data_IF_088224949990
#
_entry.id   IF_088224949990
#
_cell.length_a   1.000
_cell.length_b   1.000
_cell.length_c   1.000
_cell.angle_alpha   90.00
_cell.angle_beta   90.00
_cell.angle_gamma   90.00
#
_symmetry.space_group_name_H-M   'P 1'
#
loop_
_entity.id
_entity.type
_entity.pdbx_description
1 polymer ?
#
# COMPACT_ATOMS: atom_id res chain seq x y z
N UNK A 1 -5.33 -46.24 14.20
CA UNK A 1 -5.14 -47.42 12.58
C UNK A 1 -6.15 -45.96 11.74
N UNK A 2 -4.84 -45.54 10.70
CA UNK A 2 -3.81 -46.01 10.49
C UNK A 2 -2.69 -44.81 9.68
N UNK A 3 -1.27 -44.72 10.52
CA UNK A 3 -0.35 -44.19 10.03
C UNK A 3 -0.47 -44.18 8.57
N UNK A 4 -0.52 -43.13 7.56
CA UNK A 4 0.41 -43.26 6.63
C UNK A 4 1.43 -42.37 6.87
N UNK A 5 2.53 -42.81 7.03
CA UNK A 5 3.89 -42.81 6.95
C UNK A 5 4.14 -42.26 5.46
N UNK A 6 4.36 -41.18 4.87
CA UNK A 6 5.21 -41.19 3.72
C UNK A 6 6.21 -41.75 3.94
N UNK A 7 6.34 -42.67 2.83
CA UNK A 7 7.72 -43.30 2.56
C UNK A 7 8.39 -42.39 1.67
N UNK A 8 9.42 -41.33 2.82
CA UNK A 8 10.48 -40.58 2.23
C UNK A 8 11.31 -41.62 1.48
N UNK A 9 11.17 -41.09 0.21
CA UNK A 9 11.89 -42.38 -1.12
C UNK A 9 13.41 -42.25 -0.88
N UNK A 10 14.32 -42.70 0.37
CA UNK A 10 15.65 -43.08 -0.02
C UNK A 10 16.90 -43.00 -0.72
N UNK A 11 17.33 -42.07 -1.27
CA UNK A 11 18.59 -42.03 -2.38
C UNK A 11 18.76 -43.18 -2.42
N UNK A 12 19.03 -43.61 -3.37
CA UNK A 12 19.99 -44.52 -3.74
C UNK A 12 21.47 -44.41 -3.77
N UNK A 13 22.10 -45.77 -3.34
CA UNK A 13 24.07 -45.03 -3.32
C UNK A 13 24.86 -44.44 -4.16
N UNK A 14 23.73 -44.41 -5.40
CA UNK A 14 24.34 -43.68 -6.55
C UNK A 14 24.12 -42.50 -6.32
N UNK A 15 23.20 -42.25 -5.81
CA UNK A 15 22.38 -40.60 -5.72
C UNK A 15 23.29 -40.17 -4.96
N UNK A 16 23.66 -40.50 -3.47
CA UNK A 16 23.95 -40.07 -2.44
C UNK A 16 25.93 -39.87 -2.45
N UNK A 17 26.50 -40.87 -3.47
CA UNK A 17 27.78 -40.55 -3.97
C UNK A 17 28.30 -39.79 -4.79
N UNK A 18 26.94 -39.26 -5.26
CA UNK A 18 26.84 -38.49 -6.62
C UNK A 18 26.79 -36.77 -5.80
N UNK A 19 26.23 -36.69 -4.67
CA UNK A 19 26.02 -35.37 -3.72
C UNK A 19 27.73 -35.50 -3.10
N UNK A 20 28.05 -36.53 -2.94
CA UNK A 20 29.31 -36.32 -1.78
C UNK A 20 30.62 -36.25 -2.98
N UNK A 21 30.73 -36.47 -4.74
CA UNK A 21 31.21 -35.72 -5.03
C UNK A 21 31.21 -33.84 -5.73
N UNK A 22 29.78 -33.78 -5.87
CA UNK A 22 29.39 -32.73 -6.23
C UNK A 22 29.86 -31.54 -5.02
N UNK A 23 29.41 -31.90 -4.19
CA UNK A 23 29.63 -31.48 -2.71
C UNK A 23 30.88 -31.49 -1.77
N UNK A 24 31.93 -31.98 -2.58
CA UNK A 24 33.07 -32.52 -1.98
C UNK A 24 33.70 -32.07 -0.95
N UNK A 25 34.28 -30.56 -0.95
CA UNK A 25 34.68 -29.60 -0.37
C UNK A 25 33.66 -29.45 1.16
N UNK A 26 32.94 -29.72 1.26
CA UNK A 26 31.26 -29.38 2.17
C UNK A 26 31.41 -30.38 3.19
N UNK A 27 31.22 -30.26 4.40
CA UNK A 27 30.96 -30.72 5.55
C UNK A 27 29.49 -31.20 5.55
N UNK A 28 29.08 -32.41 5.97
CA UNK A 28 27.61 -32.42 6.47
C UNK A 28 27.00 -31.31 7.00
N UNK A 29 27.35 -30.54 7.87
CA UNK A 29 26.49 -29.56 8.47
C UNK A 29 26.67 -28.33 7.64
N UNK A 30 27.61 -27.98 6.53
CA UNK A 30 27.23 -26.70 5.79
C UNK A 30 26.17 -26.74 5.28
N UNK A 31 25.90 -25.45 4.44
CA UNK A 31 24.65 -25.54 3.89
C UNK A 31 25.03 -24.68 2.14
N UNK A 32 23.91 -25.74 1.42
CA UNK A 32 24.04 -25.29 0.34
C UNK A 32 22.47 -24.74 -0.45
N UNK A 33 22.94 -23.55 -1.17
CA UNK A 33 22.10 -22.51 -1.34
C UNK A 33 21.69 -22.87 -3.39
N UNK A 34 20.57 -22.72 -3.16
CA UNK A 34 20.08 -22.54 -4.74
C UNK A 34 18.94 -22.27 -5.09
N UNK A 35 18.77 -21.73 -6.70
CA UNK A 35 17.09 -20.97 -6.78
C UNK A 35 16.21 -21.97 -6.84
N UNK A 36 15.14 -21.59 -6.26
CA UNK A 36 14.10 -22.02 -6.92
C UNK A 36 13.00 -21.15 -7.39
N UNK A 37 12.48 -21.50 -8.13
CA UNK A 37 11.06 -21.03 -8.43
C UNK A 37 10.00 -21.39 -8.57
N UNK A 38 8.37 -20.71 -8.52
CA UNK A 38 7.35 -21.26 -8.70
C UNK A 38 6.99 -21.71 -10.06
N UNK A 39 6.68 -23.18 -10.66
CA UNK A 39 6.03 -22.88 -12.06
C UNK A 39 4.87 -23.75 -11.67
N UNK A 40 3.73 -23.00 -12.75
CA UNK A 40 2.46 -23.24 -12.78
C UNK A 40 2.58 -23.96 -14.35
N UNK A 41 1.78 -24.92 -14.08
CA UNK A 41 1.32 -26.14 -14.88
C UNK A 41 -0.23 -26.45 -15.32
N UNK A 42 -1.01 -26.21 -16.22
CA UNK A 42 -2.69 -26.87 -15.82
C UNK A 42 -3.05 -26.29 -14.48
N UNK A 43 -2.70 -25.35 -13.61
CA UNK A 43 -3.37 -24.49 -12.44
C UNK A 43 -2.86 -25.54 -11.02
N UNK A 44 -1.81 -26.44 -11.33
CA UNK A 44 -1.09 -26.62 -10.37
C UNK A 44 0.38 -26.20 -9.62
N UNK A 45 0.51 -25.96 -9.13
CA UNK A 45 1.91 -24.97 -8.27
C UNK A 45 2.53 -26.33 -8.05
N UNK A 46 3.54 -26.10 -8.24
CA UNK A 46 4.93 -26.94 -7.54
C UNK A 46 5.95 -25.90 -7.85
N UNK A 47 6.74 -25.61 -6.63
CA UNK A 47 8.24 -25.29 -6.72
C UNK A 47 9.47 -26.14 -7.03
N UNK A 48 10.24 -25.61 -8.57
CA UNK A 48 11.40 -26.25 -8.76
C UNK A 48 12.49 -25.74 -8.40
N UNK A 49 13.41 -26.54 -8.15
CA UNK A 49 14.87 -26.50 -7.09
C UNK A 49 15.35 -26.65 -8.17
N UNK A 50 16.24 -25.67 -8.81
CA UNK A 50 17.26 -25.73 -10.05
C UNK A 50 18.50 -25.56 -9.51
N UNK A 51 19.80 -25.98 -10.20
CA UNK A 51 21.11 -26.61 -9.84
C UNK A 51 21.57 -24.98 -10.10
N UNK A 52 20.94 -23.66 -10.17
CA UNK A 52 21.10 -22.24 -10.00
C UNK A 52 21.99 -21.44 -8.78
N UNK A 53 23.11 -21.34 -8.41
CA UNK A 53 23.34 -20.85 -7.24
C UNK A 53 22.92 -19.64 -7.15
N UNK A 54 22.69 -18.68 -6.33
CA UNK A 54 22.41 -17.14 -6.00
C UNK A 54 23.32 -16.56 -5.89
N UNK A 55 23.96 -16.06 -7.02
CA UNK A 55 25.12 -15.40 -7.30
C UNK A 55 25.12 -14.24 -6.29
N UNK A 56 26.26 -13.20 -5.97
CA UNK A 56 26.46 -11.81 -5.33
C UNK A 56 26.02 -11.41 -6.64
N UNK A 57 25.19 -11.40 -7.79
CA UNK A 57 24.81 -10.17 -8.87
C UNK A 57 23.34 -10.54 -8.76
N UNK A 58 22.81 -12.03 -8.87
CA UNK A 58 21.50 -12.03 -8.37
C UNK A 58 20.88 -11.73 -7.55
N UNK A 59 21.57 -11.98 -6.12
CA UNK A 59 21.24 -11.31 -4.77
C UNK A 59 21.18 -9.56 -4.80
N UNK A 60 22.63 -8.93 -5.02
CA UNK A 60 22.24 -7.77 -5.54
C UNK A 60 20.84 -6.62 -6.35
N UNK A 61 20.40 -7.38 -7.55
CA UNK A 61 19.66 -7.19 -8.70
C UNK A 61 18.30 -7.16 -7.26
N UNK A 62 18.24 -8.50 -6.48
CA UNK A 62 16.74 -9.20 -6.16
C UNK A 62 17.06 -7.80 -5.01
N UNK A 63 17.83 -7.22 -4.18
CA UNK A 63 17.95 -6.13 -3.01
C UNK A 63 17.85 -5.20 -3.42
N UNK A 64 17.62 -4.83 -4.42
CA UNK A 64 17.70 -3.46 -5.56
C UNK A 64 15.61 -3.48 -5.48
N UNK A 65 15.50 -4.69 -6.04
CA UNK A 65 14.17 -4.55 -6.32
C UNK A 65 13.52 -4.37 -5.31
N UNK A 66 13.51 -5.48 -4.05
CA UNK A 66 12.68 -5.18 -3.00
C UNK A 66 13.11 -3.77 -2.24
N UNK A 67 13.87 -3.37 -2.25
CA UNK A 67 13.91 -1.52 -2.10
C UNK A 67 12.66 -0.71 -2.71
N UNK A 68 12.81 -1.04 -3.62
CA UNK A 68 12.07 -0.41 -4.97
C UNK A 68 10.68 -0.83 -4.43
N UNK A 69 10.29 -2.34 -4.43
CA UNK A 69 8.72 -2.70 -4.24
C UNK A 69 8.51 -2.02 -2.56
N UNK A 70 9.60 -2.01 -1.56
CA UNK A 70 8.95 -1.28 -0.05
C UNK A 70 8.41 -0.01 -0.18
N UNK A 71 9.16 0.75 -1.03
CA UNK A 71 8.77 2.29 -1.26
C UNK A 71 7.56 2.33 -2.01
N UNK A 72 7.11 1.43 -3.06
CA UNK A 72 6.03 1.52 -3.60
C UNK A 72 4.78 1.33 -2.79
N UNK A 73 4.86 -0.08 -1.87
CA UNK A 73 4.35 -1.04 -0.68
C UNK A 73 3.63 0.37 0.24
N UNK A 74 4.74 0.98 0.76
CA UNK A 74 4.53 2.30 1.49
C UNK A 74 3.70 3.37 1.12
N UNK A 75 4.15 3.93 0.02
CA UNK A 75 2.68 4.87 -0.41
C UNK A 75 1.09 4.15 -0.24
N UNK A 76 1.02 2.93 -1.42
CA UNK A 76 -0.14 2.25 -1.32
C UNK A 76 -0.89 2.20 0.34
N UNK A 77 -0.12 1.43 1.29
CA UNK A 77 -0.42 1.23 2.47
C UNK A 77 -1.21 2.82 3.24
N UNK A 78 -0.23 3.58 2.98
CA UNK A 78 -0.86 4.84 3.63
C UNK A 78 -1.89 5.40 3.13
N UNK A 79 -2.22 5.06 1.67
CA UNK A 79 -3.58 5.77 1.02
C UNK A 79 -4.61 4.60 1.10
N UNK A 80 -4.80 3.00 1.52
CA UNK A 80 -5.70 2.59 1.83
C UNK A 80 -6.00 2.74 3.59
N UNK A 81 -5.01 2.71 4.60
CA UNK A 81 -5.47 3.25 5.44
C UNK A 81 -6.46 4.54 5.91
N UNK A 82 -6.08 5.76 4.53
CA UNK A 82 -6.83 6.65 4.84
C UNK A 82 -8.22 6.37 3.99
N UNK A 83 -8.17 5.81 2.69
CA UNK A 83 -9.45 4.79 2.18
C UNK A 83 -10.45 3.94 2.97
N UNK A 84 -9.78 2.97 3.85
CA UNK A 84 -10.00 2.73 5.27
C UNK A 84 -11.01 3.56 6.43
N UNK A 85 -10.52 4.59 6.59
CA UNK A 85 -11.20 5.70 7.31
C UNK A 85 -12.22 6.02 7.02
N UNK A 86 -12.00 6.66 5.67
CA UNK A 86 -13.49 6.95 4.68
C UNK A 86 -14.18 5.95 4.58
N UNK A 87 -14.16 5.00 4.21
CA UNK A 87 -14.66 3.73 4.35
C UNK A 87 -16.12 3.25 5.65
N UNK A 88 -15.27 3.68 6.55
CA UNK A 88 -15.80 3.94 8.12
C UNK A 88 -16.87 4.37 8.35
N UNK A 89 -16.60 5.93 8.16
CA UNK A 89 -16.85 6.86 8.06
C UNK A 89 -18.74 6.95 7.44
N UNK A 90 -18.35 6.78 6.50
CA UNK A 90 -19.55 6.64 5.36
C UNK A 90 -20.42 5.05 5.78
N UNK A 91 -19.97 4.36 6.28
CA UNK A 91 -20.48 3.20 7.16
C UNK A 91 -21.43 3.72 8.07
N UNK A 92 -21.11 4.56 8.91
CA UNK A 92 -22.05 4.76 10.02
C UNK A 92 -23.39 5.34 9.73
N UNK A 93 -23.30 5.96 8.67
CA UNK A 93 -25.04 6.32 8.16
C UNK A 93 -25.46 5.48 7.76
N UNK A 94 -25.25 4.61 7.03
CA UNK A 94 -25.86 2.89 6.79
C UNK A 94 -25.92 2.21 7.90
N UNK A 95 -25.33 2.49 9.02
CA UNK A 95 -25.72 1.46 10.33
C UNK A 95 -26.57 2.30 11.00
N UNK A 96 -26.86 3.98 11.53
CA UNK A 96 -27.59 4.23 12.28
C UNK A 96 -28.84 4.40 11.36
N UNK A 97 -29.07 4.48 10.28
CA UNK A 97 -30.04 4.20 9.12
C UNK A 97 -31.00 2.78 9.51
N UNK A 98 -30.21 1.74 9.73
CA UNK A 98 -30.75 0.50 9.58
C UNK A 98 -30.60 -0.08 10.79
N UNK A 99 -30.49 1.10 12.21
CA UNK A 99 -30.62 0.85 13.87
C UNK A 99 -29.78 -0.21 14.34
N UNK A 100 -28.65 -0.70 13.58
CA UNK A 100 -27.55 -1.50 14.01
C UNK A 100 -26.94 -0.50 15.18
N UNK A 101 -26.79 0.56 15.03
CA UNK A 101 -26.06 1.62 16.05
C UNK A 101 -27.29 2.74 16.66
N UNK A 102 -27.19 3.19 17.78
CA UNK A 102 -27.58 4.10 18.62
C UNK A 102 -26.88 5.74 17.97
N UNK A 103 -27.76 6.40 18.12
CA UNK A 103 -26.75 7.83 17.05
C UNK A 103 -26.18 8.43 18.71
N UNK A 104 -25.09 8.22 18.58
CA UNK A 104 -24.13 9.38 19.62
C UNK A 104 -23.33 9.74 18.43
N UNK A 105 -23.43 11.18 19.15
CA UNK A 105 -22.65 12.30 18.20
C UNK A 105 -20.63 12.03 18.09
N UNK A 106 -20.40 11.31 19.50
CA UNK A 106 -19.12 10.81 19.93
C UNK A 106 -18.66 10.51 18.82
N UNK A 107 -19.43 9.38 18.25
CA UNK A 107 -18.60 8.18 17.83
C UNK A 107 -18.78 9.21 16.26
N UNK A 108 -19.79 9.91 15.30
CA UNK A 108 -19.40 10.21 14.01
C UNK A 108 -18.15 11.22 14.44
N UNK A 109 -17.78 12.04 15.45
CA UNK A 109 -16.80 12.53 15.74
C UNK A 109 -15.49 12.07 15.21
N UNK A 110 -15.57 10.76 16.22
CA UNK A 110 -14.26 10.00 16.45
C UNK A 110 -14.00 9.60 14.89
N UNK A 111 -14.95 9.14 14.28
CA UNK A 111 -14.21 8.50 12.89
C UNK A 111 -14.29 10.11 11.93
N UNK A 112 -14.59 11.39 11.86
CA UNK A 112 -14.16 12.27 11.04
C UNK A 112 -13.21 12.61 11.65
N UNK A 113 -12.91 12.67 12.86
CA UNK A 113 -10.76 13.00 13.62
C UNK A 113 -9.92 12.21 12.80
N UNK A 114 -10.47 10.72 12.70
CA UNK A 114 -9.53 9.66 12.40
C UNK A 114 -9.63 9.72 10.94
N UNK A 115 -10.64 10.04 10.19
CA UNK A 115 -10.48 10.23 8.57
C UNK A 115 -9.55 11.60 8.25
N UNK A 116 -9.67 12.60 8.79
CA UNK A 116 -9.02 14.01 9.02
C UNK A 116 -7.82 13.85 9.26
N UNK A 117 -7.30 12.69 9.89
CA UNK A 117 -5.91 12.42 10.71
C UNK A 117 -5.01 11.67 9.82
N UNK A 118 -5.52 10.35 8.78
CA UNK A 118 -5.02 9.53 8.36
C UNK A 118 -5.09 11.07 7.03
N UNK A 119 -5.61 11.60 6.36
CA UNK A 119 -5.45 11.74 5.31
C UNK A 119 -4.41 12.61 5.30
N UNK A 120 -4.37 13.12 6.52
CA UNK A 120 -2.81 14.79 6.64
C UNK A 120 -1.76 13.36 6.45
N UNK A 121 -1.88 12.19 7.43
CA UNK A 121 -0.87 11.73 7.36
C UNK A 121 0.12 10.84 6.51
N UNK A 122 -1.38 10.60 5.17
CA UNK A 122 -0.56 10.34 4.27
C UNK A 122 0.50 11.16 3.29
N UNK A 123 -0.14 12.45 3.44
CA UNK A 123 0.57 13.45 2.81
C UNK A 123 1.78 13.58 3.28
N UNK A 124 1.93 13.36 4.55
CA UNK A 124 3.38 13.91 5.43
C UNK A 124 4.62 12.85 5.15
N UNK A 125 3.55 11.49 5.00
CA UNK A 125 4.60 10.20 4.96
C UNK A 125 5.37 10.57 3.78
N UNK A 126 4.66 10.69 2.50
CA UNK A 126 4.77 10.75 1.25
C UNK A 126 5.68 12.01 1.16
N UNK A 127 5.74 13.01 1.90
CA UNK A 127 7.18 13.95 1.79
C UNK A 127 7.85 13.65 2.03
N UNK A 128 7.94 12.65 3.61
CA UNK A 128 9.02 12.47 4.14
C UNK A 128 10.09 11.68 3.64
N UNK A 129 9.46 10.62 2.91
CA UNK A 129 9.83 9.76 2.85
C UNK A 129 11.08 10.12 1.08
N UNK A 130 10.41 11.08 0.58
CA UNK A 130 11.05 11.76 -0.36
C UNK A 130 12.37 12.68 0.19
N UNK A 131 11.95 13.50 1.59
CA UNK A 131 13.01 14.12 2.12
C UNK A 131 13.83 13.65 2.89
N UNK A 132 13.95 12.27 2.93
CA UNK A 132 14.65 11.30 3.54
C UNK A 132 15.90 10.93 3.06
N UNK A 133 15.29 10.80 1.61
CA UNK A 133 16.50 9.75 0.41
C UNK A 133 16.85 11.03 -0.33
N UNK A 134 16.37 12.27 -0.72
CA UNK A 134 17.06 13.61 -1.18
C UNK A 134 16.87 14.91 -0.38
N UNK A 135 18.06 15.63 -0.88
CA UNK A 135 18.19 16.90 -0.31
C UNK A 135 16.44 17.82 -0.21
N UNK A 136 16.54 18.93 0.71
CA UNK A 136 15.53 19.70 0.70
C UNK A 136 15.41 21.16 -0.66
N UNK A 137 16.38 21.00 -1.49
CA UNK A 137 17.04 21.63 -2.57
C UNK A 137 16.85 20.86 -4.19
N UNK A 138 16.59 19.32 -4.03
CA UNK A 138 16.10 18.67 -5.13
C UNK A 138 14.94 18.92 -5.49
N UNK A 139 14.80 18.59 -7.00
CA UNK A 139 13.97 18.80 -7.68
C UNK A 139 12.58 17.93 -7.59
N UNK A 140 13.46 16.59 -6.53
CA UNK A 140 11.86 15.40 -6.27
C UNK A 140 11.44 16.07 -5.06
N UNK A 141 12.59 16.62 -4.55
CA UNK A 141 11.71 17.15 -2.64
C UNK A 141 10.81 18.72 -3.40
N UNK A 142 11.02 19.58 -4.49
CA UNK A 142 10.38 20.55 -4.77
C UNK A 142 8.99 19.82 -5.37
N UNK A 143 9.05 18.63 -6.56
CA UNK A 143 8.00 18.48 -7.21
C UNK A 143 7.18 17.56 -6.27
N UNK A 144 7.51 17.15 -5.19
CA UNK A 144 6.57 16.02 -4.33
C UNK A 144 5.44 17.34 -3.58
N UNK A 145 6.32 18.28 -2.65
CA UNK A 145 5.69 19.07 -2.25
C UNK A 145 5.00 20.43 -2.92
N UNK A 146 5.18 20.35 -4.23
CA UNK A 146 4.76 21.00 -5.43
C UNK A 146 3.09 20.43 -5.52
N UNK A 147 2.99 19.21 -5.22
CA UNK A 147 1.54 18.39 -5.15
C UNK A 147 0.49 18.94 -4.07
N UNK A 148 0.79 18.89 -3.01
CA UNK A 148 0.22 19.15 -1.72
C UNK A 148 -0.26 20.69 -2.05
N UNK A 149 0.78 21.58 -2.39
CA UNK A 149 0.82 23.24 -2.56
C UNK A 149 -0.08 23.55 -3.10
N UNK A 150 0.07 22.79 -4.62
CA UNK A 150 -1.16 23.05 -5.77
C UNK A 150 -2.59 22.67 -5.11
N UNK A 151 -2.50 21.32 -4.70
CA UNK A 151 -3.72 20.95 -3.86
C UNK A 151 -4.41 21.95 -2.84
N UNK A 152 -3.55 22.83 -2.39
CA UNK A 152 -3.97 23.31 -1.15
C UNK A 152 -4.64 24.72 -2.00
N UNK A 153 -3.84 25.11 -3.02
CA UNK A 153 -4.22 26.54 -3.49
C UNK A 153 -5.20 26.65 -4.22
N UNK A 154 -5.65 25.16 -4.95
CA UNK A 154 -7.11 25.13 -5.83
C UNK A 154 -7.81 24.32 -4.94
N UNK A 155 -7.74 23.65 -3.82
CA UNK A 155 -8.69 22.63 -3.77
C UNK A 155 -9.51 23.28 -2.45
N UNK A 156 -11.10 24.05 -2.40
CA UNK A 156 -11.12 24.11 -0.97
C UNK A 156 -11.28 23.19 0.14
N UNK A 157 -11.97 22.20 -0.45
CA UNK A 157 -12.20 20.89 0.41
C UNK A 157 -11.03 20.47 1.05
N UNK A 158 -9.77 20.48 0.15
CA UNK A 158 -8.95 20.10 1.06
C UNK A 158 -8.30 20.75 1.85
N UNK A 159 -7.96 22.48 1.27
CA UNK A 159 -7.67 23.09 2.72
C UNK A 159 -8.47 22.97 3.98
N UNK A 160 -9.87 23.47 3.79
CA UNK A 160 -10.76 22.82 4.33
C UNK A 160 -10.49 21.76 5.17
N UNK A 161 -10.37 20.33 4.86
CA UNK A 161 -10.20 19.29 5.94
C UNK A 161 -9.00 19.54 6.09
N UNK A 162 -8.01 20.29 5.50
CA UNK A 162 -6.90 20.64 6.86
C UNK A 162 -6.95 21.35 7.63
N UNK A 163 -7.45 22.43 7.35
CA UNK A 163 -7.99 23.33 8.88
C UNK A 163 -8.72 22.68 10.03
N UNK A 164 -9.69 21.99 9.38
CA UNK A 164 -10.93 21.34 10.46
C UNK A 164 -10.31 20.17 10.89
N UNK A 165 -9.33 19.26 10.22
CA UNK A 165 -8.14 18.43 11.52
C UNK A 165 -8.07 19.52 12.62
N UNK A 166 -6.57 20.52 11.89
CA UNK A 166 -6.41 21.23 13.58
C UNK A 166 -7.53 21.79 13.86
N UNK A 167 -8.33 22.48 13.60
CA UNK A 167 -9.47 22.77 14.79
C UNK A 167 -9.91 21.79 15.29
N UNK A 168 -10.07 19.92 15.13
CA UNK A 168 -10.83 19.49 15.61
C UNK A 168 -9.51 18.56 16.69
N UNK A 169 -8.39 19.22 16.36
CA UNK A 169 -7.43 18.64 17.54
C UNK A 169 -7.12 19.78 18.65
N UNK A 170 -7.47 21.12 18.65
CA UNK A 170 -6.70 22.22 19.09
C UNK A 170 -8.12 23.16 19.92
N UNK A 171 -9.48 22.90 19.53
CA UNK A 171 -10.67 23.82 19.45
C UNK A 171 -11.65 23.06 19.88
N UNK A 172 -12.52 22.26 18.53
CA UNK A 172 -13.77 21.72 19.19
C UNK A 172 -14.09 20.21 18.17
N UNK A 173 -14.80 19.71 18.42
CA UNK A 173 -15.82 19.01 17.40
C UNK A 173 -15.79 19.24 15.77
N UNK A 174 -15.38 18.74 14.93
CA UNK A 174 -16.02 18.98 13.96
C UNK A 174 -17.26 18.88 13.10
N UNK A 175 -18.01 17.68 13.70
CA UNK A 175 -19.69 17.67 13.55
C UNK A 175 -20.10 17.71 14.11
N UNK A 176 -21.19 18.92 14.62
CA UNK A 176 -22.14 19.73 15.65
C UNK A 176 -23.45 19.57 15.19
N UNK A 177 -23.75 18.94 13.94
CA UNK A 177 -25.35 18.90 13.55
C UNK A 177 -24.97 16.98 13.33
N UNK A 178 -26.59 16.47 13.74
CA UNK A 178 -27.01 15.06 13.35
C UNK A 178 -28.15 15.57 13.07
N UNK A 179 -28.83 15.13 11.87
CA UNK A 179 -30.02 15.31 11.58
C UNK A 179 -30.92 13.85 11.21
N UNK A 180 -31.88 13.57 11.95
CA UNK A 180 -32.20 12.47 11.37
C UNK A 180 -33.68 12.67 11.23
N UNK A 181 -34.18 12.22 9.81
CA UNK A 181 -35.88 12.82 9.37
C UNK A 181 -35.83 11.21 9.42
N UNK A 182 -37.53 10.95 9.94
CA UNK A 182 -38.60 9.64 9.38
C UNK A 182 -39.43 10.07 8.33
N UNK A 183 -38.99 9.74 7.45
CA UNK A 183 -40.15 10.32 6.22
C UNK A 183 -41.04 9.54 6.03
N UNK A 184 -41.34 8.52 7.18
CA UNK A 184 -42.16 7.00 7.54
C UNK A 184 -42.23 6.30 8.78
N UNK A 185 -42.86 5.58 8.84
CA UNK A 185 -42.49 4.89 10.31
C UNK A 185 -41.47 3.59 10.47
N UNK A 186 -41.19 3.45 8.80
CA UNK A 186 -39.41 2.27 8.91
C UNK A 186 -38.66 3.19 8.29
N UNK A 187 -38.45 4.40 7.83
CA UNK A 187 -37.32 4.77 7.28
C UNK A 187 -36.77 5.76 8.07
N UNK A 188 -35.09 5.61 8.26
CA UNK A 188 -35.11 6.73 9.25
C UNK A 188 -33.78 7.14 8.13
N UNK A 189 -33.47 8.79 8.04
CA UNK A 189 -32.32 9.13 7.42
C UNK A 189 -31.44 9.99 7.97
N UNK A 190 -30.25 9.93 8.26
CA UNK A 190 -29.33 10.36 8.42
C UNK A 190 -28.32 11.24 8.01
N UNK A 191 -28.06 12.61 8.32
CA UNK A 191 -27.62 13.41 7.58
C UNK A 191 -26.39 13.91 8.98
N UNK A 192 -24.94 14.35 8.38
CA UNK A 192 -24.05 14.83 9.50
C UNK A 192 -23.77 16.37 8.58
N UNK A 193 -23.65 17.52 9.69
CA UNK A 193 -23.19 19.06 9.24
C UNK A 193 -22.38 19.18 10.27
N UNK A 194 -21.69 20.43 9.51
CA UNK A 194 -20.88 21.00 10.03
C UNK A 194 -21.41 22.91 9.99
N UNK A 195 -22.20 22.95 11.04
CA UNK A 195 -22.58 24.20 11.01
C UNK A 195 -21.27 25.38 10.58
N UNK A 196 -21.69 26.24 9.78
CA UNK A 196 -20.52 27.65 9.44
C UNK A 196 -20.73 28.46 10.21
N UNK A 197 -21.63 29.09 11.24
CA UNK A 197 -21.88 29.96 12.16
C UNK A 197 -21.00 29.80 13.35
N UNK A 198 -21.04 28.06 13.68
CA UNK A 198 -20.15 27.72 14.89
C UNK A 198 -18.86 27.63 14.47
N UNK A 199 -18.27 27.17 13.23
CA UNK A 199 -17.29 27.27 13.10
C UNK A 199 -16.72 28.91 12.99
N UNK A 200 -17.54 29.56 12.51
CA UNK A 200 -16.64 31.04 12.44
C UNK A 200 -16.70 31.83 13.73
N UNK A 201 -17.81 31.05 14.51
CA UNK A 201 -17.92 32.00 16.04
C UNK A 201 -16.78 31.47 16.90
N UNK A 202 -16.00 30.35 16.78
CA UNK A 202 -14.97 30.00 17.36
C UNK A 202 -13.24 30.77 17.56
N UNK A 203 -12.88 30.49 18.17
CA UNK A 203 -11.75 31.06 18.93
C UNK A 203 -10.29 30.72 17.52
N UNK A 204 -10.93 29.41 16.54
CA UNK A 204 -9.74 28.83 15.38
C UNK A 204 -9.54 30.08 14.88
N UNK A 205 -8.39 30.46 14.64
CA UNK A 205 -7.73 30.95 13.47
C UNK A 205 -7.61 30.22 11.89
N UNK A 206 -8.53 30.90 11.32
CA UNK A 206 -9.06 29.82 9.67
C UNK A 206 -8.31 30.47 9.05
N UNK A 207 -7.32 31.45 9.31
CA UNK A 207 -6.30 32.48 7.93
C UNK A 207 -6.93 32.65 6.89
N UNK A 208 -6.36 31.88 5.74
CA UNK A 208 -6.64 32.13 4.07
C UNK A 208 -8.48 32.16 3.88
N UNK A 209 -8.52 30.50 4.94
CA UNK A 209 -10.08 30.40 4.65
C UNK A 209 -11.03 31.06 4.82
N UNK A 210 -10.64 31.81 6.09
CA UNK A 210 -11.91 32.51 7.10
C UNK A 210 -12.77 33.70 5.60
N UNK A 211 -12.03 34.13 5.14
CA UNK A 211 -13.09 35.04 4.28
C UNK A 211 -13.74 33.91 3.02
N UNK A 212 -13.64 32.46 2.76
CA UNK A 212 -14.10 31.75 2.02
C UNK A 212 -15.37 31.30 3.03
N UNK A 213 -15.33 30.88 3.97
CA UNK A 213 -16.29 30.36 5.20
C UNK A 213 -17.34 31.33 5.30
N UNK A 214 -16.88 32.56 5.58
CA UNK A 214 -17.85 33.58 5.56
C UNK A 214 -18.50 33.86 4.02
N UNK A 215 -18.51 33.99 2.85
CA UNK A 215 -18.91 33.20 1.64
C UNK A 215 -19.78 32.09 1.33
N UNK A 216 -19.49 31.20 1.98
CA UNK A 216 -20.11 30.03 1.90
C UNK A 216 -21.15 29.86 2.78
N UNK A 217 -20.87 30.94 4.06
CA UNK A 217 -21.90 31.06 4.93
C UNK A 217 -23.50 31.82 4.48
N UNK A 218 -22.58 32.67 3.90
CA UNK A 218 -24.16 33.49 3.14
C UNK A 218 -25.14 32.25 2.36
N UNK A 219 -24.47 31.35 1.78
CA UNK A 219 -25.11 30.24 0.79
C UNK A 219 -25.45 29.39 1.34
N UNK A 220 -25.28 28.76 1.93
CA UNK A 220 -25.87 27.29 2.84
C UNK A 220 -25.81 27.10 4.29
N UNK A 221 -25.06 27.96 4.77
CA UNK A 221 -24.89 27.85 6.43
C UNK A 221 -24.38 26.66 6.84
N UNK A 222 -24.43 25.60 6.22
CA UNK A 222 -23.50 24.24 6.41
C UNK A 222 -23.14 23.48 5.89
N UNK A 223 -22.08 22.69 5.97
CA UNK A 223 -21.56 21.64 5.30
C UNK A 223 -22.29 20.57 5.44
N UNK A 224 -22.33 19.93 4.37
CA UNK A 224 -22.57 18.42 4.16
C UNK A 224 -21.37 17.34 4.20
N UNK A 225 -21.48 16.60 5.46
CA UNK A 225 -20.04 16.24 5.53
C UNK A 225 -20.17 14.52 4.99
N UNK A 226 -20.83 14.25 4.68
CA UNK A 226 -20.72 12.98 3.45
C UNK A 226 -20.20 13.71 1.92
N UNK A 227 -21.02 15.30 1.45
CA UNK A 227 -20.56 15.41 0.30
C UNK A 227 -18.69 15.90 0.28
N UNK A 228 -18.48 16.65 2.12
CA UNK A 228 -17.21 16.59 1.91
C UNK A 228 -15.89 15.84 2.35
N UNK A 229 -16.22 14.62 2.99
CA UNK A 229 -15.72 13.05 2.71
C UNK A 229 -15.67 12.98 1.27
N UNK A 230 -16.72 12.86 0.41
CA UNK A 230 -16.40 12.12 -0.67
C UNK A 230 -15.71 13.39 -1.80
N UNK A 231 -15.19 14.64 -1.86
CA UNK A 231 -14.64 15.66 -2.25
C UNK A 231 -13.26 15.47 -2.06
N UNK A 232 -13.04 15.17 -0.27
CA UNK A 232 -11.90 15.04 0.21
C UNK A 232 -10.82 13.78 0.05
N UNK A 233 -12.08 12.81 -0.39
CA UNK A 233 -11.49 11.43 -0.42
C UNK A 233 -10.79 11.79 -2.74
N UNK A 234 -11.98 12.33 -3.12
CA UNK A 234 -10.76 12.86 -4.68
C UNK A 234 -10.14 13.66 -4.51
N UNK A 235 -9.63 14.33 -3.50
CA UNK A 235 -8.57 15.41 -3.74
C UNK A 235 -7.21 14.26 -3.43
N UNK A 236 -7.36 13.49 -2.31
CA UNK A 236 -6.60 12.61 -1.90
C UNK A 236 -6.11 11.84 -2.41
N UNK A 237 -7.05 10.90 -3.49
CA UNK A 237 -6.93 10.65 -4.76
C UNK A 237 -6.27 11.09 -5.83
N UNK A 238 -6.33 12.28 -6.25
CA UNK A 238 -5.15 12.68 -7.66
C UNK A 238 -3.62 12.69 -6.61
N UNK A 239 -3.73 13.28 -5.38
CA UNK A 239 -2.45 13.38 -4.69
C UNK A 239 -1.59 11.86 -4.66
N UNK A 240 -2.89 10.84 -4.42
CA UNK A 240 -2.26 9.37 -4.48
C UNK A 240 -1.50 9.10 -6.24
N UNK A 241 -2.32 9.76 -6.98
CA UNK A 241 -2.15 9.30 -9.06
C UNK A 241 -0.77 9.85 -8.73
N UNK A 242 -0.33 11.22 -8.40
CA UNK A 242 0.13 12.30 -8.44
C UNK A 242 1.94 11.64 -7.65
N UNK A 243 1.73 10.88 -6.94
CA UNK A 243 3.05 10.23 -5.94
C UNK A 243 3.11 8.98 -6.95
N UNK A 244 2.43 8.19 -6.93
CA UNK A 244 2.41 7.08 -7.95
C UNK A 244 3.14 7.40 -9.47
N UNK A 245 3.16 8.50 -10.21
CA UNK A 245 3.14 9.40 -11.17
C UNK A 245 5.10 9.78 -10.83
N UNK A 246 5.17 10.16 -10.07
CA UNK A 246 6.30 10.41 -9.45
C UNK A 246 7.74 9.34 -9.12
N UNK A 247 6.97 8.06 -8.42
CA UNK A 247 7.61 6.84 -7.90
C UNK A 247 7.94 6.53 -9.37
N UNK A 248 6.95 6.35 -10.43
CA UNK A 248 7.07 5.79 -11.77
C UNK A 248 8.49 6.28 -12.12
N UNK A 249 8.49 7.69 -12.30
CA UNK A 249 9.24 8.85 -12.95
C UNK A 249 10.83 8.41 -12.28
N UNK A 250 10.72 8.01 -11.20
CA UNK A 250 12.09 8.17 -10.63
C UNK A 250 12.34 6.57 -10.56
N UNK A 251 11.89 5.48 -10.89
CA UNK A 251 12.05 4.23 -10.92
C UNK A 251 12.07 2.85 -12.21
N UNK A 252 11.98 4.06 -12.83
CA UNK A 252 11.19 3.19 -14.22
C UNK A 252 12.39 2.70 -15.29
N UNK A 253 13.46 3.79 -15.23
CA UNK A 253 14.46 2.61 -15.91
C UNK A 253 15.83 2.01 -15.10
N UNK A 254 15.43 2.11 -13.81
CA UNK A 254 16.09 0.96 -13.43
C UNK A 254 15.25 -0.36 -13.33
N UNK A 255 13.82 -0.05 -13.20
CA UNK A 255 13.44 -1.51 -13.36
C UNK A 255 13.62 -1.87 -14.56
N UNK A 256 13.44 -1.12 -15.89
CA UNK A 256 13.77 -1.97 -17.18
C UNK A 256 15.14 -2.44 -17.29
N UNK A 257 16.16 -1.57 -16.59
CA UNK A 257 17.39 -1.92 -16.18
C UNK A 257 17.36 -3.40 -15.98
N UNK A 258 17.05 -3.38 -14.74
CA UNK A 258 17.00 -4.55 -14.19
C UNK A 258 16.35 -5.67 -14.84
N UNK A 259 14.91 -5.58 -15.26
CA UNK A 259 14.38 -6.36 -16.03
C UNK A 259 15.49 -7.10 -16.97
N UNK A 260 16.63 -6.44 -18.23
CA UNK A 260 17.43 -7.04 -19.07
C UNK A 260 18.38 -7.45 -18.17
N UNK A 261 19.40 -7.59 -17.10
CA UNK A 261 19.87 -7.71 -16.32
C UNK A 261 19.33 -9.57 -15.97
N UNK A 262 18.35 -9.59 -15.23
CA UNK A 262 17.55 -10.87 -15.51
C UNK A 262 17.06 -12.05 -16.17
N UNK A 263 17.25 -11.22 -17.74
CA UNK A 263 17.03 -11.65 -18.83
C UNK A 263 18.48 -12.13 -18.75
N UNK A 264 19.39 -11.34 -19.09
CA UNK A 264 20.63 -11.90 -19.36
C UNK A 264 21.51 -12.86 -18.22
N UNK A 265 20.93 -13.00 -17.14
CA UNK A 265 21.11 -14.06 -16.28
C UNK A 265 19.89 -15.57 -16.52
N UNK A 266 19.23 -15.37 -17.69
CA UNK A 266 18.52 -16.74 -17.77
C UNK A 266 17.69 -16.86 -17.17
N UNK A 267 16.92 -15.93 -15.99
CA UNK A 267 16.64 -16.22 -15.63
C UNK A 267 14.81 -16.43 -15.88
N UNK A 268 13.57 -17.45 -15.68
CA UNK A 268 12.06 -17.55 -15.78
C UNK A 268 11.61 -16.43 -15.58
N UNK A 269 10.47 -15.67 -16.39
CA UNK A 269 9.48 -15.27 -15.95
C UNK A 269 8.96 -15.55 -14.50
N UNK A 270 9.34 -15.80 -13.36
CA UNK A 270 8.48 -16.89 -12.32
C UNK A 270 8.60 -15.86 -10.88
N UNK A 271 8.11 -16.22 -9.88
CA UNK A 271 8.27 -15.67 -8.94
C UNK A 271 9.91 -16.90 -7.86
N UNK A 272 10.88 -15.90 -7.48
CA UNK A 272 11.74 -16.68 -7.11
C UNK A 272 11.81 -16.85 -5.73
N UNK A 273 13.03 -17.82 -5.20
CA UNK A 273 12.99 -18.19 -3.29
C UNK A 273 14.66 -18.44 -3.90
N UNK A 274 15.35 -18.40 -2.43
CA UNK A 274 16.75 -19.46 -2.04
C UNK A 274 16.00 -19.99 -1.69
N UNK A 275 16.15 -21.51 -2.00
CA UNK A 275 16.37 -22.69 -1.22
C UNK A 275 17.82 -22.81 -0.57
N UNK A 276 17.83 -22.93 1.05
CA UNK A 276 18.82 -23.68 1.75
C UNK A 276 18.37 -25.20 2.59
N UNK A 277 19.11 -26.08 2.41
CA UNK A 277 19.39 -27.48 2.87
C UNK A 277 20.92 -27.80 3.02
N UNK A 278 21.13 -28.57 4.51
CA UNK A 278 22.34 -28.80 4.69
C UNK A 278 22.75 -29.86 3.93
N UNK A 279 23.74 -30.32 3.72
CA UNK A 279 24.71 -31.49 2.80
C UNK A 279 23.64 -32.95 3.41
N UNK A 280 23.77 -32.68 4.83
CA UNK A 280 23.38 -34.25 5.80
C UNK A 280 21.85 -34.67 5.01
N UNK A 281 21.07 -33.00 5.63
CA UNK A 281 19.39 -33.29 5.18
C UNK A 281 19.30 -33.93 3.59
N UNK A 282 20.00 -33.03 2.71
CA UNK A 282 20.18 -33.46 1.43
C UNK A 282 20.37 -35.08 1.34
N UNK A 283 20.98 -35.37 1.62
CA UNK A 283 21.22 -36.70 1.58
C UNK A 283 20.41 -37.76 2.34
N UNK A 284 19.72 -37.36 3.07
CA UNK A 284 18.94 -38.14 4.33
C UNK A 284 17.56 -37.52 4.89
N UNK A 285 17.33 -36.27 4.19
CA UNK A 285 16.26 -35.79 4.63
C UNK A 285 15.86 -34.67 3.63
N UNK A 286 15.95 -34.96 2.28
CA UNK A 286 15.52 -34.31 1.12
C UNK A 286 14.50 -33.56 0.99
N UNK A 287 13.63 -33.29 2.05
CA UNK A 287 12.61 -32.22 2.07
C UNK A 287 12.81 -31.77 3.42
N UNK A 288 13.72 -31.80 4.18
CA UNK A 288 13.76 -30.47 5.01
C UNK A 288 14.89 -29.41 5.22
N UNK A 289 14.70 -28.88 3.66
CA UNK A 289 15.01 -27.49 3.01
C UNK A 289 14.26 -25.82 3.64
N UNK A 290 14.72 -25.44 3.95
CA UNK A 290 14.03 -23.74 3.79
C UNK A 290 14.21 -23.17 2.65
N UNK A 291 13.50 -22.23 2.49
CA UNK A 291 13.11 -20.71 1.52
C UNK A 291 12.88 -20.02 2.35
N UNK A 292 13.40 -18.61 1.28
CA UNK A 292 13.75 -17.37 1.69
C UNK A 292 13.44 -16.64 0.31
N UNK A 293 12.12 -15.89 0.41
CA UNK A 293 11.77 -14.51 -0.96
C UNK A 293 13.11 -14.07 -1.50
N UNK A 294 12.63 -14.44 -3.29
CA UNK A 294 14.42 -13.51 -4.02
C UNK A 294 13.07 -12.57 -4.87
N UNK A 295 13.75 -11.24 -4.85
CA UNK A 295 12.61 -10.40 -5.98
C UNK A 295 13.40 -10.72 -7.38
N UNK A 296 12.62 -10.76 -8.29
CA UNK A 296 12.71 -11.09 -9.54
C UNK A 296 11.65 -10.36 -10.30
N UNK A 297 11.52 -11.23 -11.71
CA UNK A 297 10.22 -10.47 -12.70
C UNK A 297 9.05 -10.49 -11.96
N UNK A 298 8.48 -11.34 -11.27
CA UNK A 298 7.10 -11.06 -10.66
C UNK A 298 7.39 -9.82 -9.95
N UNK A 299 7.86 -9.82 -8.90
CA UNK A 299 7.82 -7.94 -7.79
C UNK A 299 8.09 -7.08 -8.71
N UNK A 300 8.38 -7.26 -9.83
CA UNK A 300 8.09 -5.78 -10.75
C UNK A 300 6.72 -5.87 -11.20
N UNK A 301 6.46 -7.08 -12.07
CA UNK A 301 5.58 -6.87 -12.90
C UNK A 301 4.22 -6.34 -11.74
N UNK A 302 4.28 -7.07 -10.37
CA UNK A 302 3.33 -6.73 -9.53
C UNK A 302 2.89 -4.99 -9.34
N UNK A 303 4.40 -4.26 -8.94
CA UNK A 303 4.57 -2.91 -9.43
C UNK A 303 3.35 -2.53 -10.64
N UNK A 304 3.98 -2.98 -12.06
CA UNK A 304 3.56 -2.36 -13.02
C UNK A 304 1.86 -2.80 -13.07
N UNK A 305 1.47 -4.19 -12.50
CA UNK A 305 -0.10 -4.25 -12.21
C UNK A 305 -0.45 -3.50 -11.64
N UNK A 306 -0.25 -3.29 -10.61
CA UNK A 306 -1.32 -1.90 -9.26
C UNK A 306 -0.64 -0.34 -9.98
N UNK A 307 0.19 -0.37 -10.55
CA UNK A 307 0.36 1.55 -11.69
C UNK A 307 -0.81 0.83 -12.56
N UNK A 308 -0.72 -0.07 -13.30
CA UNK A 308 -1.72 -0.09 -14.64
C UNK A 308 -3.27 0.24 -14.07
N UNK A 309 -3.76 -0.48 -12.45
CA UNK A 309 -5.00 -0.20 -12.32
C UNK A 309 -5.31 0.97 -11.62
N UNK A 310 -4.34 2.15 -11.66
CA UNK A 310 -4.90 3.53 -11.49
C UNK A 310 -4.33 4.32 -13.09
N UNK A 311 -4.43 3.10 -14.07
CA UNK A 311 -4.11 4.03 -15.12
C UNK A 311 -2.99 4.59 -15.69
N UNK A 312 -1.91 4.33 -15.27
CA UNK A 312 -0.48 5.25 -15.36
C UNK A 312 -0.02 4.39 -15.99
N UNK A 313 -0.31 3.31 -16.39
CA UNK A 313 0.81 2.10 -17.05
C UNK A 313 -0.12 1.27 -18.19
N UNK A 314 -0.08 0.99 -19.58
CA UNK A 314 -0.62 0.27 -20.06
C UNK A 314 -0.09 -0.98 -20.08
N UNK A 315 -0.36 -2.34 -20.07
CA UNK A 315 0.22 -3.54 -20.14
C UNK A 315 -0.22 -4.27 -21.28
N UNK A 316 0.56 -4.25 -22.20
CA UNK A 316 0.07 -4.81 -23.73
C UNK A 316 0.13 -5.91 -23.87
N UNK A 317 1.16 -6.60 -22.90
CA UNK A 317 0.96 -8.62 -22.74
C UNK A 317 0.11 -9.08 -21.77
N UNK A 318 -0.99 -9.47 -21.65
CA UNK A 318 -1.57 -10.61 -21.09
C UNK A 318 -1.24 -11.50 -21.76
N UNK A 319 0.66 -12.35 -21.71
CA UNK A 319 0.55 -13.44 -22.21
C UNK A 319 -0.83 -14.53 -20.80
N UNK A 320 -1.13 -14.97 -22.24
CA UNK A 320 -2.27 -16.06 -21.75
C UNK A 320 -1.87 -17.23 -20.65
#
# INVERSE_FOLDING_TARGET
>A
MSDVKEEVSSLSEKQLRQIDVEYAELNDSDIIERLAYLEINNNEKRIVISDIEPTKEIMSVSDQIFEIQKNFQKIKNMFELFISDVSDFLSIKNKLESKELEIEEADVNRFMIHLLSSGKLFVDFNENQIKQKYSKDSEEFDCIHGFASYQYDINFTYRFCHSLRNYSQHTDLPINEVKAVSPDDETVIIDFYIDLDYLLNSNFKWKKLKGELIKLNQETSKIDAIALVKEYFNALTELYGNYNKLFLKLNHNTLVDIKSKLESLKLKHSRYYISKISKYDLKYNPGNYTMSPLAAFAEIEEIYIELSKIGLVKIVNKSN
#
